data_IF_002532829077
#
_entry.id   IF_002532829077
#
_cell.length_a   1.000
_cell.length_b   1.000
_cell.length_c   1.000
_cell.angle_alpha   90.00
_cell.angle_beta   90.00
_cell.angle_gamma   90.00
#
_symmetry.space_group_name_H-M   'P 1'
#
loop_
_entity.id
_entity.type
_entity.pdbx_description
1 polymer ?
#
# COMPACT_ATOMS: atom_id res chain seq x y z
N UNK A 1 -43.31 -31.59 -36.24
CA UNK A 1 -41.90 -31.46 -36.52
C UNK A 1 -41.47 -30.14 -36.44
N UNK A 2 -42.83 -29.56 -35.32
CA UNK A 2 -42.00 -27.98 -34.95
C UNK A 2 -41.29 -27.86 -33.56
N UNK A 3 -41.55 -28.70 -33.01
CA UNK A 3 -41.41 -28.65 -31.53
C UNK A 3 -39.83 -28.08 -30.97
N UNK A 4 -38.69 -29.05 -31.69
CA UNK A 4 -37.41 -29.01 -31.20
C UNK A 4 -36.91 -27.81 -32.03
N UNK A 5 -37.96 -27.12 -32.48
CA UNK A 5 -36.69 -25.31 -32.66
C UNK A 5 -36.96 -24.46 -31.45
N UNK A 6 -38.23 -24.54 -31.07
CA UNK A 6 -38.46 -24.02 -29.60
C UNK A 6 -37.38 -24.70 -28.43
N UNK A 7 -37.23 -25.42 -28.25
CA UNK A 7 -36.74 -26.49 -27.03
C UNK A 7 -35.13 -25.54 -27.68
N UNK A 8 -34.60 -25.80 -28.56
CA UNK A 8 -33.59 -24.99 -29.04
C UNK A 8 -33.13 -23.58 -28.47
N UNK A 9 -33.82 -23.05 -28.97
CA UNK A 9 -34.00 -21.43 -28.66
C UNK A 9 -33.90 -20.95 -27.05
N UNK A 10 -34.67 -21.97 -26.36
CA UNK A 10 -34.58 -21.68 -25.05
C UNK A 10 -33.67 -22.25 -24.28
N UNK A 11 -32.96 -23.38 -24.70
CA UNK A 11 -31.79 -23.82 -24.16
C UNK A 11 -30.29 -22.54 -24.36
N UNK A 12 -30.26 -22.12 -25.47
CA UNK A 12 -29.28 -21.36 -25.84
C UNK A 12 -29.58 -20.12 -25.19
N UNK A 13 -30.76 -19.65 -24.90
CA UNK A 13 -31.03 -18.61 -24.33
C UNK A 13 -30.30 -19.03 -22.28
N UNK A 14 -30.67 -19.83 -22.00
CA UNK A 14 -29.94 -20.17 -20.86
C UNK A 14 -28.46 -20.22 -20.48
N UNK A 15 -28.14 -21.02 -21.71
CA UNK A 15 -26.24 -20.79 -21.59
C UNK A 15 -26.34 -19.26 -21.63
N UNK A 16 -26.60 -18.59 -22.65
CA UNK A 16 -25.95 -17.10 -22.29
C UNK A 16 -26.36 -16.38 -21.15
N UNK A 17 -27.23 -16.53 -20.74
CA UNK A 17 -27.58 -16.27 -19.05
C UNK A 17 -26.87 -16.74 -18.72
N UNK A 18 -26.66 -17.92 -17.92
CA UNK A 18 -25.43 -18.66 -17.22
C UNK A 18 -24.23 -18.10 -17.32
N UNK A 19 -23.90 -18.11 -18.44
CA UNK A 19 -22.13 -17.01 -19.05
C UNK A 19 -22.16 -15.96 -18.54
N UNK A 20 -23.57 -15.03 -19.00
CA UNK A 20 -23.39 -13.60 -18.49
C UNK A 20 -23.04 -13.65 -16.93
N UNK A 21 -24.05 -14.32 -16.27
CA UNK A 21 -24.21 -14.67 -14.99
C UNK A 21 -22.87 -14.54 -13.94
N UNK A 22 -22.26 -15.61 -14.95
CA UNK A 22 -20.79 -16.30 -14.69
C UNK A 22 -20.00 -15.08 -14.84
N UNK A 23 -19.69 -13.61 -15.73
CA UNK A 23 -18.90 -13.30 -16.04
C UNK A 23 -19.14 -11.87 -15.04
N UNK A 24 -19.97 -11.60 -14.51
CA UNK A 24 -20.70 -10.58 -13.68
C UNK A 24 -20.43 -10.85 -12.08
N UNK A 25 -20.54 -12.11 -11.59
CA UNK A 25 -20.26 -12.24 -10.26
C UNK A 25 -18.56 -12.55 -10.29
N UNK A 26 -17.51 -13.01 -11.40
CA UNK A 26 -16.00 -13.23 -11.62
C UNK A 26 -15.65 -12.06 -11.35
N UNK A 27 -16.22 -10.76 -12.17
CA UNK A 27 -15.88 -9.27 -12.93
C UNK A 27 -15.76 -8.60 -11.07
N UNK A 28 -17.05 -8.67 -10.61
CA UNK A 28 -17.64 -8.22 -9.45
C UNK A 28 -16.81 -8.52 -8.20
N UNK A 29 -16.87 -9.76 -8.04
CA UNK A 29 -15.78 -10.95 -7.16
C UNK A 29 -14.75 -10.27 -7.35
N UNK A 30 -13.99 -10.02 -8.23
CA UNK A 30 -12.13 -9.75 -8.26
C UNK A 30 -11.84 -8.32 -7.72
N UNK A 31 -12.94 -7.56 -8.12
CA UNK A 31 -13.03 -5.85 -8.02
C UNK A 31 -13.02 -5.92 -6.49
N UNK A 32 -13.77 -6.51 -6.20
CA UNK A 32 -14.97 -5.96 -4.59
C UNK A 32 -13.18 -6.84 -3.58
N UNK A 33 -12.50 -8.07 -4.13
CA UNK A 33 -11.79 -8.39 -3.08
C UNK A 33 -10.61 -7.61 -3.09
N UNK A 34 -10.16 -7.18 -4.35
CA UNK A 34 -9.08 -6.28 -4.71
C UNK A 34 -9.07 -5.08 -3.61
N UNK A 35 -10.51 -4.51 -4.05
CA UNK A 35 -10.36 -3.13 -2.97
C UNK A 35 -10.84 -3.56 -1.20
N UNK A 36 -10.96 -4.82 -0.76
CA UNK A 36 -10.96 -5.29 0.61
C UNK A 36 -9.66 -5.67 1.31
N UNK A 37 -8.98 -5.78 0.16
CA UNK A 37 -8.05 -6.49 0.28
C UNK A 37 -6.52 -5.22 0.20
N UNK A 38 -6.78 -4.05 -0.24
CA UNK A 38 -6.07 -2.79 -0.30
C UNK A 38 -6.30 -2.19 0.77
N UNK A 39 -7.91 -2.16 1.36
CA UNK A 39 -8.51 -1.63 2.71
C UNK A 39 -7.49 -1.73 3.93
N UNK A 40 -7.54 -3.29 3.67
CA UNK A 40 -7.10 -4.06 5.45
C UNK A 40 -5.89 -4.10 5.05
N UNK A 41 -4.88 -4.31 3.97
CA UNK A 41 -3.31 -4.36 4.09
C UNK A 41 -3.10 -2.45 4.50
N UNK A 42 -3.68 -1.37 4.27
CA UNK A 42 -3.33 -0.42 4.02
C UNK A 42 -3.34 0.26 5.40
N UNK A 43 -4.41 -0.52 6.42
CA UNK A 43 -5.02 -0.43 8.20
C UNK A 43 -3.72 -0.99 8.46
N UNK A 44 -3.72 -2.31 8.66
CA UNK A 44 -2.17 -2.98 8.76
C UNK A 44 -1.02 -2.14 8.82
N UNK A 45 -0.58 -1.75 7.96
CA UNK A 45 0.48 -1.46 7.22
C UNK A 45 0.40 0.17 8.47
N UNK A 46 -0.64 0.78 8.30
CA UNK A 46 -0.76 2.27 9.05
C UNK A 46 -0.74 1.95 10.65
N UNK A 47 -1.38 0.80 11.53
CA UNK A 47 -1.08 0.15 12.29
C UNK A 47 0.31 0.26 13.12
N UNK A 48 0.74 -0.41 11.87
CA UNK A 48 2.51 -0.94 12.47
C UNK A 48 3.68 0.23 12.54
N UNK A 49 3.13 1.12 10.65
CA UNK A 49 3.96 1.93 11.21
C UNK A 49 3.77 2.82 12.14
N UNK A 50 2.67 3.15 13.24
CA UNK A 50 1.77 3.97 14.03
C UNK A 50 2.95 3.36 15.14
N UNK A 51 2.81 2.26 14.99
CA UNK A 51 3.79 1.27 16.39
C UNK A 51 4.71 1.74 16.30
N UNK A 52 5.57 1.62 15.09
CA UNK A 52 7.30 2.31 14.86
C UNK A 52 7.59 3.48 15.63
N UNK A 53 6.26 4.57 15.04
CA UNK A 53 6.34 5.98 15.50
C UNK A 53 6.21 6.35 16.78
N UNK A 54 5.59 5.51 17.53
CA UNK A 54 5.15 5.70 19.13
C UNK A 54 5.88 4.92 19.58
N UNK A 55 7.54 4.32 19.15
CA UNK A 55 8.01 3.76 19.90
C UNK A 55 9.30 4.82 20.35
N UNK A 56 9.28 4.94 21.98
CA UNK A 56 10.22 5.61 22.40
C UNK A 56 11.75 5.42 22.10
N UNK A 57 12.12 4.42 21.35
CA UNK A 57 13.34 4.44 20.61
C UNK A 57 13.73 5.01 19.53
N UNK A 58 12.69 5.26 19.28
CA UNK A 58 12.68 5.86 17.35
C UNK A 58 12.35 7.25 18.16
N UNK A 59 11.71 7.93 18.96
CA UNK A 59 11.37 9.32 19.35
C UNK A 59 13.22 9.91 19.89
N UNK A 60 13.03 8.75 20.87
CA UNK A 60 14.42 9.37 21.64
C UNK A 60 16.20 9.04 20.65
N UNK A 61 16.33 8.77 19.73
CA UNK A 61 17.03 8.57 18.75
C UNK A 61 17.16 9.37 17.29
N UNK A 62 16.52 10.28 17.16
CA UNK A 62 16.32 10.89 16.18
C UNK A 62 17.68 12.09 16.31
N UNK A 63 18.29 12.30 16.92
CA UNK A 63 19.55 12.94 17.62
C UNK A 63 20.75 12.39 17.24
N UNK A 64 21.47 12.99 16.24
CA UNK A 64 22.94 12.65 15.41
C UNK A 64 23.35 11.54 16.06
N UNK A 65 24.00 11.07 16.91
CA UNK A 65 24.55 9.68 17.49
C UNK A 65 24.46 8.18 17.61
N UNK A 66 22.92 7.99 17.20
CA UNK A 66 22.00 7.00 16.88
C UNK A 66 21.35 6.88 15.54
N UNK A 67 21.59 7.34 14.87
CA UNK A 67 20.89 7.49 13.25
C UNK A 67 21.39 5.77 12.88
N UNK A 68 22.49 5.11 13.19
CA UNK A 68 23.10 4.13 12.67
C UNK A 68 22.31 2.72 13.45
N UNK A 69 22.10 2.86 14.92
CA UNK A 69 21.20 1.83 15.59
C UNK A 69 19.95 1.91 15.30
N UNK A 70 19.43 2.84 14.62
CA UNK A 70 17.93 3.19 14.40
C UNK A 70 17.92 2.72 12.98
N UNK A 71 18.86 2.63 11.92
CA UNK A 71 18.79 2.48 10.74
C UNK A 71 18.38 0.53 10.84
N UNK A 72 19.73 -0.18 11.70
CA UNK A 72 19.83 -1.62 11.76
C UNK A 72 18.37 -1.77 12.14
N UNK A 73 17.66 -1.33 13.58
CA UNK A 73 16.53 -1.73 13.98
C UNK A 73 15.51 -1.64 13.24
N UNK A 74 15.55 -0.36 12.44
CA UNK A 74 14.24 -0.74 10.80
C UNK A 74 14.87 -1.43 9.60
N UNK A 75 15.51 -1.72 9.41
CA UNK A 75 16.03 -2.53 8.65
C UNK A 75 15.58 -4.42 9.37
N UNK A 76 16.31 -4.37 10.06
CA UNK A 76 15.31 -5.74 11.01
C UNK A 76 13.64 -5.67 10.89
N UNK A 77 12.98 -4.63 11.09
CA UNK A 77 11.11 -4.88 11.10
C UNK A 77 10.87 -4.75 9.07
N UNK A 78 11.58 -4.16 8.56
CA UNK A 78 11.92 -4.16 7.26
C UNK A 78 11.77 -5.90 6.54
N UNK A 79 12.78 -6.28 6.86
CA UNK A 79 12.66 -7.35 6.69
C UNK A 79 12.33 -8.69 6.83
N UNK A 80 11.50 -8.44 8.01
CA UNK A 80 10.43 -9.32 8.25
C UNK A 80 9.15 -8.97 8.22
N UNK A 81 8.68 -7.69 7.39
CA UNK A 81 7.27 -7.02 7.12
C UNK A 81 7.66 -7.03 5.14
N UNK A 82 8.78 -7.25 4.86
CA UNK A 82 8.86 -7.51 3.05
C UNK A 82 8.41 -6.02 2.75
N UNK A 83 8.95 -5.15 3.76
CA UNK A 83 8.42 -3.60 3.65
C UNK A 83 10.17 -2.78 3.37
N UNK A 84 9.15 -1.79 3.21
CA UNK A 84 10.42 -0.31 2.87
C UNK A 84 10.15 0.87 3.85
N UNK A 85 10.75 0.71 4.75
CA UNK A 85 11.01 2.16 6.05
C UNK A 85 11.24 3.08 5.72
N UNK A 86 10.93 4.47 5.89
CA UNK A 86 11.91 5.83 5.97
C UNK A 86 10.95 6.65 7.15
N UNK A 87 12.15 7.09 7.09
CA UNK A 87 11.55 8.48 8.29
C UNK A 87 11.94 9.32 7.59
N UNK A 88 11.46 10.47 7.44
CA UNK A 88 11.31 11.87 6.92
C UNK A 88 10.87 12.47 7.79
N UNK A 89 11.84 13.81 7.62
CA UNK A 89 11.09 15.18 8.48
C UNK A 89 10.17 15.76 7.73
N UNK A 90 10.11 17.20 8.40
CA UNK A 90 8.98 17.86 8.13
C UNK A 90 9.57 19.04 7.04
N UNK A 91 10.62 18.85 6.22
CA UNK A 91 11.04 19.22 4.85
C UNK A 91 10.76 18.27 4.06
N UNK A 92 10.65 16.74 4.07
CA UNK A 92 10.44 16.53 2.77
C UNK A 92 11.47 15.00 2.48
N UNK A 93 12.94 15.62 3.52
CA UNK A 93 14.14 14.92 3.25
C UNK A 93 13.94 13.75 4.18
N UNK A 94 14.33 12.19 3.84
CA UNK A 94 14.70 11.20 3.85
C UNK A 94 15.63 10.88 5.74
N UNK A 95 15.84 11.03 6.45
CA UNK A 95 16.89 10.92 7.31
C UNK A 95 17.17 9.07 7.45
N UNK A 96 16.36 8.71 7.15
CA UNK A 96 16.66 7.54 7.41
C UNK A 96 16.04 6.37 6.46
N UNK A 97 16.30 5.13 5.66
CA UNK A 97 16.41 4.41 5.06
C UNK A 97 16.60 2.77 4.96
N UNK A 98 15.30 2.06 4.71
CA UNK A 98 15.61 1.07 4.53
C UNK A 98 16.46 0.03 3.62
N UNK A 99 16.10 0.62 2.05
CA UNK A 99 16.23 0.84 1.29
C UNK A 99 17.97 0.98 0.89
N UNK A 100 18.58 -0.18 0.40
CA UNK A 100 19.97 -0.14 0.02
C UNK A 100 20.42 1.07 -0.51
N UNK A 101 19.86 1.38 -1.89
CA UNK A 101 20.31 1.77 -3.11
C UNK A 101 19.22 3.69 -3.48
N UNK A 102 19.00 3.98 -1.92
CA UNK A 102 18.45 5.43 -2.24
C UNK A 102 19.93 6.07 -1.34
N UNK A 103 20.14 6.99 -1.86
CA UNK A 103 20.63 8.41 -1.16
C UNK A 103 19.33 8.84 0.15
N UNK A 104 20.24 8.70 1.05
CA UNK A 104 19.08 9.46 2.05
C UNK A 104 19.24 10.89 2.33
N UNK A 105 19.49 11.59 1.38
CA UNK A 105 19.92 12.93 0.93
C UNK A 105 18.85 13.41 -0.27
N UNK A 106 17.95 12.72 -0.90
CA UNK A 106 17.06 13.00 -2.06
C UNK A 106 15.77 13.66 -1.32
N UNK A 107 15.80 14.37 -1.44
CA UNK A 107 14.12 15.29 -0.59
C UNK A 107 12.71 14.56 -1.49
N UNK A 108 11.80 14.30 -0.86
CA UNK A 108 11.00 13.96 -1.27
C UNK A 108 10.05 15.98 -1.85
N UNK A 109 9.97 15.61 -3.39
CA UNK A 109 9.14 16.99 -3.68
C UNK A 109 8.34 17.91 -2.99
N UNK A 110 8.76 18.60 -2.26
CA UNK A 110 8.10 19.42 -1.29
C UNK A 110 6.87 19.49 -1.90
N UNK A 111 6.40 20.28 -3.44
CA UNK A 111 5.20 20.87 -3.68
C UNK A 111 4.53 19.94 -3.97
N UNK A 112 4.87 18.38 -4.22
CA UNK A 112 3.75 16.94 -4.24
C UNK A 112 3.30 16.86 -2.03
N UNK A 113 4.56 17.05 -1.51
CA UNK A 113 4.63 16.01 -0.35
C UNK A 113 3.69 16.74 0.95
N UNK A 114 2.69 16.75 0.83
CA UNK A 114 1.56 17.40 2.11
C UNK A 114 0.62 16.36 2.89
N UNK A 115 1.80 16.46 4.21
CA UNK A 115 2.20 15.83 5.21
C UNK A 115 0.68 15.67 6.28
N UNK A 116 -0.43 16.76 5.59
CA UNK A 116 -1.67 16.72 6.52
C UNK A 116 -2.62 15.64 5.58
N UNK A 117 -2.61 15.59 4.85
CA UNK A 117 -3.33 14.35 3.80
C UNK A 117 -3.40 12.93 4.47
N UNK A 118 -2.08 12.52 4.84
CA UNK A 118 -1.70 11.49 5.28
C UNK A 118 -2.18 11.11 6.94
N UNK A 119 -3.02 10.37 6.99
CA UNK A 119 -3.41 9.21 8.62
C UNK A 119 -4.08 7.99 7.83
N UNK A 120 -4.73 7.50 9.17
CA UNK A 120 -5.22 6.69 9.11
C UNK A 120 -6.08 5.56 7.91
N UNK A 121 -6.88 6.47 7.52
CA UNK A 121 -7.20 6.22 6.35
C UNK A 121 -7.07 6.51 4.91
N UNK A 122 -5.46 7.20 5.17
CA UNK A 122 -5.20 7.59 3.48
C UNK A 122 -4.05 6.78 3.38
N UNK A 123 -4.13 6.28 2.33
CA UNK A 123 -2.77 5.31 1.63
C UNK A 123 -2.47 5.61 0.36
N UNK A 124 -1.81 5.70 -0.35
CA UNK A 124 -1.56 5.61 -1.89
C UNK A 124 -0.90 4.37 -2.47
N UNK A 125 -1.60 4.35 -3.82
CA UNK A 125 -0.79 3.32 -4.92
C UNK A 125 -0.11 4.06 -5.83
N UNK A 126 1.02 3.69 -6.19
CA UNK A 126 1.97 3.95 -7.02
C UNK A 126 3.66 4.05 -6.56
N UNK A 127 3.93 4.98 -7.84
CA UNK A 127 4.89 5.46 -7.68
C UNK A 127 5.98 5.66 -6.34
N UNK A 128 5.50 6.38 -5.18
CA UNK A 128 5.57 7.35 -4.27
C UNK A 128 6.73 8.14 -4.33
N UNK A 129 6.27 9.44 -5.32
CA UNK A 129 6.95 10.43 -5.78
C UNK A 129 7.90 10.20 -6.80
N UNK A 130 7.72 8.97 -7.79
CA UNK A 130 9.02 8.73 -8.50
C UNK A 130 10.01 7.55 -8.17
N UNK A 131 10.27 7.53 -6.49
CA UNK A 131 11.05 6.74 -5.82
C UNK A 131 10.87 5.18 -6.47
N UNK A 132 10.13 4.68 -6.58
CA UNK A 132 9.95 3.09 -7.10
C UNK A 132 9.93 3.55 -8.58
N UNK A 133 10.09 2.13 -9.14
CA UNK A 133 9.93 1.90 -10.32
C UNK A 133 8.55 1.28 -10.74
N UNK A 134 7.66 0.49 -9.62
CA UNK A 134 6.94 -0.15 -9.93
C UNK A 134 5.75 0.42 -9.00
N UNK A 135 4.43 0.16 -9.15
CA UNK A 135 3.47 0.88 -7.85
C UNK A 135 3.64 -0.07 -6.47
N UNK A 136 3.34 0.26 -4.80
CA UNK A 136 3.60 -0.04 -4.25
C UNK A 136 2.42 0.64 -3.28
N UNK A 137 1.97 0.10 -2.49
CA UNK A 137 0.75 1.12 -1.11
C UNK A 137 1.92 1.02 -0.17
N UNK A 138 1.57 2.55 -0.13
CA UNK A 138 2.44 3.69 1.27
C UNK A 138 1.48 3.97 2.13
N UNK A 139 2.04 4.17 3.34
CA UNK A 139 1.20 4.92 4.14
C UNK A 139 2.13 5.51 5.20
N UNK A 140 1.79 6.94 5.70
CA UNK A 140 2.50 7.57 6.37
C UNK A 140 2.01 7.75 8.20
N UNK A 141 2.77 7.40 9.10
CA UNK A 141 2.39 7.71 10.29
C UNK A 141 3.70 8.80 10.83
N UNK A 142 2.52 9.98 11.71
CA UNK A 142 3.62 10.98 12.41
C UNK A 142 3.90 10.50 13.30
N UNK A 143 5.23 10.49 13.65
CA UNK A 143 6.42 10.69 14.89
C UNK A 143 5.78 11.84 16.22
N UNK A 144 5.18 11.34 17.13
CA UNK A 144 4.61 12.91 17.81
C UNK A 144 5.43 12.53 19.06
#
# INVERSE_FOLDING_TARGET
MKQHHLSTKFLRFYILIGILGFFLITLGGSYMVEKHLEHSLSAALYTEAHNIASNEAVKGNISSSTVDTLQEHLCAISDFQDAVLWIINSNGEIIVSTQKNIDVRDPIPLEEFDASKWGSNYYQIGKFYGFFKTDHLSVIAPIT
#
